data_IF_532414250967
#
_entry.id   IF_532414250967
#
_cell.length_a   1.000
_cell.length_b   1.000
_cell.length_c   1.000
_cell.angle_alpha   90.00
_cell.angle_beta   90.00
_cell.angle_gamma   90.00
#
_symmetry.space_group_name_H-M   'P 1'
#
loop_
_entity.id
_entity.type
_entity.pdbx_description
1 polymer ?
#
# COMPACT_ATOMS: atom_id res chain seq x y z
N UNK A 1 -54.91 -19.80 30.19
CA UNK A 1 -55.41 -19.98 28.76
C UNK A 1 -54.48 -20.19 27.61
N UNK A 2 -54.40 -19.74 26.48
CA UNK A 2 -53.96 -20.05 25.19
C UNK A 2 -53.10 -19.02 25.30
N UNK A 3 -51.78 -18.11 24.62
CA UNK A 3 -50.88 -18.62 23.95
C UNK A 3 -49.28 -18.80 24.06
N UNK A 4 -48.43 -19.77 23.43
CA UNK A 4 -48.64 -20.48 22.27
C UNK A 4 -48.18 -19.26 21.20
N UNK A 5 -46.54 -19.33 20.70
CA UNK A 5 -45.93 -19.04 19.28
C UNK A 5 -45.47 -17.45 18.62
N UNK A 6 -44.89 -16.85 18.91
CA UNK A 6 -44.42 -17.09 17.33
C UNK A 6 -42.60 -16.83 17.33
N UNK A 7 -41.88 -18.06 16.79
CA UNK A 7 -40.21 -17.96 16.43
C UNK A 7 -39.95 -15.84 15.40
N UNK A 8 -38.80 -15.35 15.70
CA UNK A 8 -38.79 -14.86 14.32
C UNK A 8 -37.03 -14.42 14.23
N UNK A 9 -36.41 -15.69 14.15
CA UNK A 9 -34.89 -15.31 13.62
C UNK A 9 -34.39 -14.52 12.80
N UNK A 10 -34.31 -13.58 12.65
CA UNK A 10 -33.43 -12.78 11.59
C UNK A 10 -32.61 -12.79 11.09
N UNK A 11 -31.25 -13.61 10.61
CA UNK A 11 -29.51 -13.45 10.38
C UNK A 11 -30.19 -13.35 9.58
N UNK A 12 -29.61 -11.61 9.57
CA UNK A 12 -29.25 -11.03 7.26
C UNK A 12 -27.56 -10.90 7.77
N UNK A 13 -27.31 -12.29 7.80
CA UNK A 13 -25.44 -12.54 7.16
C UNK A 13 -25.67 -12.33 5.49
N UNK A 14 -25.32 -11.01 4.82
CA UNK A 14 -25.27 -10.59 3.68
C UNK A 14 -24.38 -10.98 2.99
N UNK A 15 -24.11 -12.50 2.92
CA UNK A 15 -22.50 -12.69 1.99
C UNK A 15 -22.69 -12.13 0.91
N UNK A 16 -21.52 -10.93 1.07
CA UNK A 16 -20.84 -10.02 -0.57
C UNK A 16 -20.41 -11.32 -0.84
N UNK A 17 -20.86 -12.01 -2.11
CA UNK A 17 -20.36 -12.97 -2.72
C UNK A 17 -19.91 -12.19 -4.20
N UNK A 18 -18.79 -11.21 -4.06
CA UNK A 18 -17.75 -10.75 -5.19
C UNK A 18 -17.13 -11.92 -6.09
N UNK A 19 -17.90 -12.77 -6.86
CA UNK A 19 -17.81 -13.24 -8.00
C UNK A 19 -16.73 -12.72 -8.77
N UNK A 20 -15.57 -12.74 -8.50
CA UNK A 20 -14.52 -12.22 -9.37
C UNK A 20 -14.76 -13.17 -10.77
N UNK A 21 -15.06 -13.07 -11.49
CA UNK A 21 -14.86 -13.96 -12.93
C UNK A 21 -13.58 -15.18 -13.21
N UNK A 22 -13.86 -16.08 -12.74
CA UNK A 22 -12.72 -16.84 -12.99
C UNK A 22 -12.44 -17.16 -14.56
N UNK A 23 -11.92 -16.18 -15.25
CA UNK A 23 -12.16 -16.86 -17.00
C UNK A 23 -10.52 -16.79 -16.99
N UNK A 24 -9.74 -18.01 -17.83
CA UNK A 24 -8.36 -18.28 -17.87
C UNK A 24 -7.49 -17.41 -18.83
N UNK A 25 -6.97 -16.79 -18.20
CA UNK A 25 -5.58 -16.06 -19.15
C UNK A 25 -4.27 -16.59 -17.85
N UNK A 26 -3.64 -17.86 -17.78
CA UNK A 26 -2.26 -17.60 -17.47
C UNK A 26 -1.34 -16.57 -17.35
N UNK A 27 -1.32 -15.64 -17.32
CA UNK A 27 -0.17 -14.83 -17.22
C UNK A 27 -0.30 -13.68 -16.02
N UNK A 28 0.99 -13.65 -15.40
CA UNK A 28 1.13 -12.56 -14.15
C UNK A 28 0.39 -11.31 -15.05
N UNK A 29 -0.98 -11.19 -14.51
CA UNK A 29 -1.88 -9.73 -14.98
C UNK A 29 -1.32 -8.47 -14.00
N UNK A 30 -0.51 -7.49 -14.70
CA UNK A 30 -0.11 -6.46 -14.10
C UNK A 30 -1.04 -6.03 -12.81
N UNK A 31 -0.94 -5.03 -11.71
CA UNK A 31 -1.70 -4.43 -10.97
C UNK A 31 -2.50 -3.72 -11.64
N UNK A 32 -3.85 -3.41 -12.01
CA UNK A 32 -4.78 -2.49 -12.50
C UNK A 32 -4.58 -1.30 -11.13
N UNK A 33 -3.78 -0.03 -11.19
CA UNK A 33 -3.91 0.86 -10.45
C UNK A 33 -4.48 2.39 -10.68
N UNK A 34 -4.97 2.93 -10.22
CA UNK A 34 -5.48 4.59 -10.57
C UNK A 34 -4.48 6.08 -10.18
N UNK A 35 -3.40 5.75 -9.56
CA UNK A 35 -2.71 6.43 -8.71
C UNK A 35 -3.47 7.29 -8.08
N UNK A 36 -4.02 6.58 -6.89
CA UNK A 36 -4.80 7.24 -5.68
C UNK A 36 -4.45 6.64 -4.58
N UNK A 37 -4.66 7.54 -3.10
CA UNK A 37 -5.03 7.19 -2.23
C UNK A 37 -5.93 7.11 -1.24
N UNK A 38 -6.12 5.99 -0.77
CA UNK A 38 -7.75 6.27 0.07
C UNK A 38 -7.21 6.10 1.55
N UNK A 39 -8.17 6.74 2.09
CA UNK A 39 -7.57 6.95 3.76
C UNK A 39 -8.90 7.14 4.54
N UNK A 40 -9.54 5.88 4.88
CA UNK A 40 -11.05 6.05 5.82
C UNK A 40 -12.03 6.29 4.41
N UNK A 41 -11.46 5.74 3.87
CA UNK A 41 -12.50 5.44 2.01
C UNK A 41 -12.80 6.82 1.59
N UNK A 42 -11.60 8.15 2.40
CA UNK A 42 -11.45 9.18 1.37
C UNK A 42 -10.08 9.41 0.65
N UNK A 43 -10.63 10.00 -0.96
CA UNK A 43 -9.87 9.45 -2.09
C UNK A 43 -9.21 10.49 -2.28
N UNK A 44 -7.76 10.69 -2.33
CA UNK A 44 -6.54 11.72 -2.79
C UNK A 44 -5.88 10.98 -4.25
N UNK A 45 -5.63 11.48 -5.06
CA UNK A 45 -5.15 11.82 -6.10
C UNK A 45 -3.66 11.85 -6.04
N UNK A 46 -2.91 10.54 -6.44
CA UNK A 46 -1.18 10.78 -6.83
C UNK A 46 -1.03 11.47 -8.06
N UNK A 47 0.54 12.13 -8.06
CA UNK A 47 0.75 12.21 -9.59
C UNK A 47 1.59 11.04 -10.33
N UNK A 48 1.50 10.92 -11.41
CA UNK A 48 2.26 9.96 -12.41
C UNK A 48 3.77 9.81 -12.39
N UNK A 49 4.61 10.36 -11.25
CA UNK A 49 5.59 11.07 -11.81
C UNK A 49 6.26 10.44 -9.79
N UNK A 50 7.39 9.65 -9.80
CA UNK A 50 7.95 9.64 -8.52
C UNK A 50 9.14 9.74 -9.04
N UNK A 51 10.03 9.71 -7.41
CA UNK A 51 11.45 9.35 -7.40
C UNK A 51 12.19 8.58 -6.36
N UNK A 52 12.85 7.97 -6.77
CA UNK A 52 13.55 7.13 -5.79
C UNK A 52 14.85 7.34 -5.83
N UNK A 53 15.44 7.27 -4.06
CA UNK A 53 16.56 8.14 -3.62
C UNK A 53 17.39 6.94 -3.04
N UNK A 54 18.61 6.58 -3.30
CA UNK A 54 19.54 5.68 -2.43
C UNK A 54 19.90 5.84 -1.25
N UNK A 55 20.11 5.31 -0.22
CA UNK A 55 20.71 5.63 0.93
C UNK A 55 22.01 4.63 1.35
N UNK A 56 22.07 3.63 -0.03
CA UNK A 56 23.13 2.66 0.27
C UNK A 56 22.90 1.26 0.90
N UNK A 57 23.77 0.39 0.73
CA UNK A 57 23.80 -0.96 2.15
C UNK A 57 23.91 -0.86 3.69
N UNK A 58 22.80 -1.51 3.86
CA UNK A 58 22.33 -1.73 5.46
C UNK A 58 23.53 -2.79 6.28
N UNK A 59 23.66 -2.56 7.36
CA UNK A 59 24.76 -3.50 8.00
C UNK A 59 24.81 -4.89 8.15
N UNK A 60 23.48 -5.34 7.46
CA UNK A 60 22.37 -6.98 6.94
C UNK A 60 23.06 -7.31 5.41
N UNK A 61 23.18 -6.45 4.56
CA UNK A 61 23.61 -6.46 3.13
C UNK A 61 22.54 -6.17 2.51
N UNK A 62 21.18 -5.94 2.85
CA UNK A 62 20.12 -5.33 2.02
C UNK A 62 20.34 -3.94 2.24
N UNK A 63 19.79 -3.03 0.69
CA UNK A 63 20.11 -1.64 0.57
C UNK A 63 18.95 -1.22 0.40
N UNK A 64 19.00 0.45 0.90
CA UNK A 64 18.06 1.59 1.12
C UNK A 64 17.80 2.35 0.28
N UNK A 65 16.50 2.27 -0.32
CA UNK A 65 15.89 2.66 -1.66
C UNK A 65 14.42 3.33 -1.29
N UNK A 66 14.73 4.31 -0.68
CA UNK A 66 13.11 5.36 -0.73
C UNK A 66 12.47 6.19 -2.12
N UNK A 67 10.99 5.71 -1.84
CA UNK A 67 10.14 5.96 -3.39
C UNK A 67 9.23 7.65 -2.42
N UNK A 68 9.36 8.43 -3.65
CA UNK A 68 8.63 9.71 -2.96
C UNK A 68 7.80 9.52 -4.32
N UNK A 69 6.29 9.43 -3.96
CA UNK A 69 4.98 10.21 -4.72
C UNK A 69 5.07 11.35 -4.46
N UNK A 70 4.30 12.41 -5.30
CA UNK A 70 3.35 13.76 -5.01
C UNK A 70 2.29 14.07 -5.89
N UNK A 71 1.63 15.17 -5.18
CA UNK A 71 0.78 15.34 -6.44
C UNK A 71 0.33 16.78 -6.08
N UNK A 72 -0.48 17.49 -6.62
CA UNK A 72 -1.29 18.72 -5.67
C UNK A 72 -2.38 18.42 -4.42
N UNK A 73 -2.35 17.05 -3.84
CA UNK A 73 -3.34 16.72 -2.95
C UNK A 73 -2.60 15.57 -2.14
N UNK A 74 -1.42 15.21 -2.47
CA UNK A 74 -1.13 13.90 -0.95
C UNK A 74 0.61 13.93 -1.62
N UNK A 75 1.63 13.89 -0.63
CA UNK A 75 2.94 13.13 -0.45
C UNK A 75 2.93 12.07 -0.01
N UNK A 76 3.54 10.89 -0.60
CA UNK A 76 3.71 9.68 0.12
C UNK A 76 5.26 9.17 0.15
N UNK A 77 5.83 9.18 0.99
CA UNK A 77 7.32 8.71 1.05
C UNK A 77 7.18 6.94 2.01
N UNK A 78 8.15 6.08 1.02
CA UNK A 78 7.96 4.60 1.89
C UNK A 78 9.55 4.53 1.61
N UNK A 79 9.99 4.36 2.63
CA UNK A 79 11.44 3.74 3.13
C UNK A 79 11.33 2.42 2.93
N UNK A 80 11.92 1.59 1.70
CA UNK A 80 12.13 0.36 1.43
C UNK A 80 13.42 -0.57 0.93
N UNK A 81 13.29 -1.68 1.83
CA UNK A 81 14.61 -2.36 1.84
C UNK A 81 14.71 -3.85 0.29
N UNK A 82 15.74 -3.43 -0.37
CA UNK A 82 16.14 -4.53 -1.08
C UNK A 82 17.08 -5.36 -1.50
N UNK A 83 17.17 -6.28 -1.89
CA UNK A 83 18.63 -7.35 -1.67
C UNK A 83 19.37 -6.71 -2.91
N UNK A 84 18.93 -5.45 -3.84
CA UNK A 84 19.49 -5.06 -4.72
C UNK A 84 20.25 -3.69 -4.74
N UNK A 85 21.26 -3.76 -5.15
CA UNK A 85 22.30 -2.59 -5.18
C UNK A 85 21.92 -1.45 -6.41
N UNK A 86 21.32 -2.00 -7.49
CA UNK A 86 21.36 -1.37 -8.61
C UNK A 86 20.05 -0.78 -8.35
N UNK A 87 18.66 -0.57 -7.70
CA UNK A 87 17.42 -0.28 -7.72
C UNK A 87 16.78 -1.01 -6.71
N UNK A 88 15.16 -0.50 -6.86
CA UNK A 88 14.04 -1.00 -6.55
C UNK A 88 14.43 -2.38 -7.43
N UNK A 89 13.07 -3.78 -6.72
CA UNK A 89 13.10 -4.93 -7.44
C UNK A 89 11.36 -4.87 -7.28
N UNK A 90 10.89 -5.76 -7.68
CA UNK A 90 9.53 -6.43 -7.17
C UNK A 90 9.35 -7.35 -6.48
N UNK A 91 8.29 -7.23 -5.87
CA UNK A 91 8.58 -8.34 -4.64
C UNK A 91 7.28 -7.39 -3.21
N UNK A 92 7.03 -8.46 -2.40
CA UNK A 92 6.22 -7.92 -1.27
C UNK A 92 7.19 -7.77 -0.06
N UNK A 93 6.64 -6.16 0.04
CA UNK A 93 7.75 -5.28 1.50
C UNK A 93 7.02 -5.39 2.69
N UNK A 94 7.50 -5.73 3.53
CA UNK A 94 6.37 -5.74 4.58
C UNK A 94 7.20 -4.82 5.92
N UNK A 95 6.23 -4.16 6.89
CA UNK A 95 6.81 -3.87 7.39
C UNK A 95 7.44 -4.77 9.08
N UNK A 96 8.76 -3.82 8.88
CA UNK A 96 9.80 -4.45 10.05
C UNK A 96 10.65 -3.34 10.76
N UNK A 97 10.73 -3.24 11.98
CA UNK A 97 11.57 -2.33 13.07
C UNK A 97 13.10 -2.29 12.87
N UNK A 98 13.28 -3.69 11.72
CA UNK A 98 14.70 -3.87 11.45
C UNK A 98 15.07 -3.99 9.95
N UNK A 99 15.78 -2.76 9.38
CA UNK A 99 15.86 -3.10 8.17
C UNK A 99 16.66 -4.73 7.65
N UNK A 100 15.71 -5.10 6.51
CA UNK A 100 16.29 -6.23 5.99
C UNK A 100 15.60 -6.12 4.13
N UNK A 101 16.03 -7.09 3.39
CA UNK A 101 15.53 -7.37 1.95
C UNK A 101 14.15 -7.83 2.51
N UNK A 102 13.17 -7.23 1.40
CA UNK A 102 11.91 -7.36 1.45
C UNK A 102 10.29 -6.69 2.60
N UNK A 103 11.52 -5.58 3.49
CA UNK A 103 11.28 -4.62 4.24
C UNK A 103 10.92 -3.28 4.13
N UNK A 104 9.91 -2.73 4.43
CA UNK A 104 9.80 -1.41 4.78
C UNK A 104 9.91 -1.08 6.12
N UNK A 105 10.85 0.12 6.30
CA UNK A 105 10.82 0.70 8.33
C UNK A 105 10.09 2.12 8.41
N UNK A 106 9.78 2.92 7.30
CA UNK A 106 8.82 3.95 7.86
C UNK A 106 7.85 3.99 6.29
N UNK A 107 7.00 4.95 6.75
CA UNK A 107 5.97 6.02 5.69
C UNK A 107 5.46 6.39 6.35
N UNK A 108 5.89 7.98 5.53
CA UNK A 108 5.30 9.06 6.06
C UNK A 108 4.53 9.77 4.86
N UNK A 109 3.07 9.77 5.35
CA UNK A 109 1.90 10.08 4.34
C UNK A 109 0.97 11.60 4.38
N UNK A 110 1.16 12.87 4.01
CA UNK A 110 1.00 13.92 3.89
C UNK A 110 -0.52 14.29 3.23
N UNK A 111 -1.09 15.06 3.63
CA UNK A 111 -2.53 15.06 2.83
C UNK A 111 -2.39 16.79 3.20
N UNK A 112 -2.45 17.76 1.44
CA UNK A 112 -2.62 19.04 1.51
C UNK A 112 -3.92 19.60 2.17
N UNK A 113 -4.60 18.56 2.32
CA UNK A 113 -5.75 19.10 3.63
C UNK A 113 -4.96 19.60 4.68
N UNK A 114 -4.42 19.06 5.31
CA UNK A 114 -3.76 19.06 6.93
C UNK A 114 -3.21 18.19 7.16
N UNK A 115 -3.77 16.83 7.05
CA UNK A 115 -3.45 15.58 7.86
C UNK A 115 -2.36 14.79 7.32
N UNK A 116 -1.64 14.46 8.62
CA UNK A 116 -0.07 13.81 8.55
C UNK A 116 -0.24 12.38 9.21
N UNK A 117 0.32 11.32 8.78
CA UNK A 117 0.50 9.79 9.29
C UNK A 117 1.82 9.56 8.70
N UNK A 118 2.20 8.85 10.02
CA UNK A 118 3.48 8.54 10.19
C UNK A 118 3.52 7.39 11.33
N UNK A 119 4.75 6.76 11.43
CA UNK A 119 4.79 5.70 12.39
C UNK A 119 4.07 4.95 11.77
N UNK A 120 3.65 4.50 10.85
CA UNK A 120 3.20 3.45 10.15
C UNK A 120 4.31 2.04 10.22
N UNK A 121 3.30 0.99 11.18
CA UNK A 121 4.31 -0.16 11.93
C UNK A 121 3.37 -1.50 11.38
N UNK A 122 2.80 -1.48 10.59
CA UNK A 122 1.57 -2.13 9.86
C UNK A 122 1.31 -2.04 8.46
N UNK A 123 1.48 -3.49 7.72
CA UNK A 123 1.11 -3.42 5.99
C UNK A 123 1.99 -4.03 5.51
N UNK A 124 2.02 -3.61 4.08
CA UNK A 124 2.52 -4.10 2.93
C UNK A 124 2.73 -3.31 2.07
N UNK A 125 3.71 -3.19 1.41
CA UNK A 125 4.15 -2.79 0.36
C UNK A 125 4.47 -3.71 -0.98
N UNK A 126 3.25 -3.70 -1.90
CA UNK A 126 3.65 -4.67 -2.97
C UNK A 126 4.51 -3.63 -4.49
N UNK A 127 5.53 -4.12 -4.71
CA UNK A 127 6.18 -3.59 -5.99
C UNK A 127 6.02 -4.43 -7.47
N UNK A 128 5.89 -4.05 -8.65
CA UNK A 128 5.76 -4.90 -10.22
C UNK A 128 6.65 -4.31 -10.51
N UNK A 129 6.95 -4.38 -11.39
CA UNK A 129 7.92 -3.80 -12.48
C UNK A 129 8.09 -4.84 -13.87
N UNK A 130 7.42 -3.37 -15.48
CA UNK A 130 7.35 -3.87 -16.48
C UNK A 130 7.87 -2.38 -17.45
N UNK A 131 9.24 -3.30 -18.03
CA UNK A 131 10.45 -2.16 -18.61
C UNK A 131 10.52 -0.97 -17.33
N UNK A 132 10.23 -0.08 -17.69
CA UNK A 132 10.40 1.49 -16.95
C UNK A 132 9.66 1.69 -15.89
N UNK A 133 8.80 0.89 -16.49
CA UNK A 133 7.08 1.56 -15.28
C UNK A 133 6.58 0.35 -14.01
N UNK A 134 6.99 1.26 -13.04
CA UNK A 134 7.29 0.72 -11.49
C UNK A 134 5.34 0.43 -10.87
N UNK A 135 4.86 -0.72 -10.80
CA UNK A 135 3.37 -0.56 -10.16
C UNK A 135 3.99 -0.71 -8.82
N UNK A 136 3.01 0.34 -7.96
CA UNK A 136 2.85 0.14 -6.33
C UNK A 136 1.89 0.31 -5.97
N UNK A 137 1.49 -0.86 -4.97
CA UNK A 137 0.30 -0.91 -4.06
C UNK A 137 0.68 -1.40 -2.70
N UNK A 138 -0.33 -0.35 -2.20
CA UNK A 138 0.21 -0.90 -0.34
C UNK A 138 -1.16 -0.65 -0.02
N UNK A 139 -1.18 -1.46 1.71
CA UNK A 139 -2.00 -1.45 2.14
C UNK A 139 -1.53 -1.34 3.67
N UNK A 140 -1.88 -0.18 4.32
CA UNK A 140 -1.23 -0.08 5.94
C UNK A 140 -2.76 0.10 6.79
N UNK A 141 -2.46 -0.20 8.22
CA UNK A 141 -3.09 0.33 9.31
C UNK A 141 -2.01 1.38 9.99
N UNK A 142 -2.81 2.35 10.33
CA UNK A 142 -1.99 3.52 11.07
C UNK A 142 -3.12 3.82 12.68
N UNK A 143 -2.68 3.17 13.65
CA UNK A 143 -3.75 3.81 14.78
C UNK A 143 -2.79 5.25 15.56
N UNK A 144 -4.03 6.07 15.32
CA UNK A 144 -4.04 7.30 16.42
C UNK A 144 -5.08 7.20 17.76
N UNK A 145 -4.79 7.77 18.50
CA UNK A 145 -5.66 7.67 20.16
C UNK A 145 -6.29 6.20 20.52
N UNK A 146 -5.74 4.92 19.80
CA UNK A 146 -6.75 3.54 20.12
C UNK A 146 -7.65 3.86 18.47
N UNK A 147 -7.86 4.40 17.93
CA UNK A 147 -8.28 3.79 16.47
C UNK A 147 -7.62 3.91 15.07
N UNK A 148 -7.96 2.49 14.80
CA UNK A 148 -7.32 2.26 13.45
C UNK A 148 -7.75 3.09 12.28
N UNK A 149 -6.83 3.52 11.29
CA UNK A 149 -7.18 4.33 10.33
C UNK A 149 -6.46 3.30 9.19
N UNK A 150 -7.61 3.19 8.11
CA UNK A 150 -7.15 2.30 7.55
C UNK A 150 -6.98 2.76 5.96
N UNK A 151 -5.35 2.95 5.70
CA UNK A 151 -4.64 3.72 4.21
C UNK A 151 -4.67 2.74 3.01
N UNK A 152 -5.00 2.96 1.92
CA UNK A 152 -4.72 2.00 0.53
C UNK A 152 -4.38 2.65 -0.06
N UNK A 153 -3.78 2.56 -1.21
CA UNK A 153 -3.24 2.77 -2.77
C UNK A 153 -2.31 1.91 -3.36
N UNK A 154 -2.55 2.56 -5.10
CA UNK A 154 -2.37 2.11 -6.04
C UNK A 154 -1.41 3.20 -6.89
N UNK A 155 -0.33 3.43 -7.64
CA UNK A 155 0.20 4.06 -8.19
C UNK A 155 1.15 3.31 -9.57
N UNK A 156 1.19 3.51 -10.54
CA UNK A 156 1.93 3.40 -11.36
C UNK A 156 2.49 4.48 -11.91
N UNK A 157 3.81 4.66 -12.65
CA UNK A 157 4.94 5.40 -13.62
C UNK A 157 6.09 4.93 -13.39
N UNK A 158 6.98 6.12 -14.11
CA UNK A 158 8.57 5.97 -13.44
C UNK A 158 9.21 6.73 -12.59
N UNK A 159 9.68 5.52 -11.70
CA UNK A 159 10.28 6.43 -11.49
C UNK A 159 12.25 7.25 -11.44
N UNK A 160 11.77 8.56 -11.17
CA UNK A 160 13.37 9.37 -11.82
C UNK A 160 14.36 8.96 -10.35
N UNK A 161 15.49 8.43 -10.52
CA UNK A 161 16.38 8.80 -9.96
C UNK A 161 17.09 10.11 -9.36
N UNK A 162 17.62 10.31 -8.15
CA UNK A 162 17.65 11.66 -7.75
C UNK A 162 19.13 12.06 -6.92
#
# INVERSE_FOLDING_TARGET
MKKITYLFLFLAVTSLTIQSCKKDDDGDSLPSVNNEISIDGTVYSIGTTGSLESYGENQDGSFDWDVVLTSSEAYVYLDLNTNSSDGLVAGTYNFSENRAAFTFVDVYINITDGDTYSNIDNGTVNIDISGDTVYITFSFVNEIDGTDITIQGGWSGTLTTI
#
